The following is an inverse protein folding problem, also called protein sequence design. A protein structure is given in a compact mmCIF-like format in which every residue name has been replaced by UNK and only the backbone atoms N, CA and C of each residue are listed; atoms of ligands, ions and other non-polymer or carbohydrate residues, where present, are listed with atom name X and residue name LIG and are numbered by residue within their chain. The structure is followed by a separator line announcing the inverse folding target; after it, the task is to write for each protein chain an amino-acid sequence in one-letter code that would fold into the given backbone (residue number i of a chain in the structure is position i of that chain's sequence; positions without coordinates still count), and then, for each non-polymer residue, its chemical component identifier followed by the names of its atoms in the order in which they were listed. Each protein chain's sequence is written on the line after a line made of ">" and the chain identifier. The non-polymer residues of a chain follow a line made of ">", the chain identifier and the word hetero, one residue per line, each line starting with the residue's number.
data_IF_729354149558
#
_entry.id   IF_729354149558
#
_cell.length_a   1.000
_cell.length_b   1.000
_cell.length_c   1.000
_cell.angle_alpha   90.00
_cell.angle_beta   90.00
_cell.angle_gamma   90.00
#
_symmetry.space_group_name_H-M   'P 1'
#
loop_
_entity.id
_entity.type
_entity.pdbx_description
1 polymer ?
#
# COMPACT_ATOMS: atom_id res chain seq x y z
N UNK A 1 -11.13 29.60 -31.34
CA UNK A 1 -10.10 28.80 -31.47
C UNK A 1 -11.06 27.22 -31.22
N UNK A 2 -11.33 26.32 -32.19
CA UNK A 2 -11.96 24.93 -32.02
C UNK A 2 -11.49 24.36 -31.29
N UNK A 3 -12.34 23.91 -29.93
CA UNK A 3 -11.88 22.85 -28.55
C UNK A 3 -12.14 21.67 -29.22
N UNK A 4 -10.93 21.00 -29.82
CA UNK A 4 -11.17 19.23 -29.67
C UNK A 4 -11.03 18.77 -28.16
N UNK A 5 -12.48 17.90 -27.98
CA UNK A 5 -12.52 17.64 -26.84
C UNK A 5 -12.44 16.06 -27.29
N UNK A 6 -10.91 15.88 -27.10
CA UNK A 6 -10.14 14.21 -27.21
C UNK A 6 -10.14 13.63 -25.66
N UNK A 7 -11.34 12.89 -25.54
CA UNK A 7 -11.58 12.09 -24.19
C UNK A 7 -10.98 10.77 -24.56
N UNK A 8 -9.37 10.50 -23.44
CA UNK A 8 -8.60 9.70 -23.41
C UNK A 8 -9.57 8.17 -22.86
N UNK A 9 -10.51 8.53 -22.16
CA UNK A 9 -11.75 7.88 -21.17
C UNK A 9 -12.70 8.28 -20.63
N UNK A 10 -13.68 6.73 -20.79
CA UNK A 10 -15.12 7.44 -19.95
C UNK A 10 -15.83 6.36 -18.89
N UNK A 11 -15.65 6.54 -17.50
CA UNK A 11 -16.90 5.76 -16.82
C UNK A 11 -18.80 5.68 -16.83
N UNK A 12 -19.40 4.70 -16.82
CA UNK A 12 -20.31 4.49 -17.19
C UNK A 12 -21.55 4.99 -16.54
N UNK A 13 -21.01 5.28 -14.86
CA UNK A 13 -21.58 5.54 -13.50
C UNK A 13 -20.82 6.71 -12.65
N UNK A 14 -21.40 6.87 -12.01
CA UNK A 14 -20.48 7.97 -10.76
C UNK A 14 -19.58 6.79 -9.90
N UNK A 15 -20.37 6.12 -9.64
CA UNK A 15 -19.75 4.84 -8.73
C UNK A 15 -18.50 4.28 -9.43
N UNK A 16 -18.69 3.77 -11.29
CA UNK A 16 -17.13 3.56 -11.59
C UNK A 16 -16.43 4.54 -11.52
N UNK A 17 -16.52 6.26 -11.73
CA UNK A 17 -16.12 6.92 -11.80
C UNK A 17 -15.13 7.59 -10.45
N UNK A 18 -15.33 6.75 -9.21
CA UNK A 18 -15.02 6.68 -8.15
C UNK A 18 -14.00 5.62 -7.59
N UNK A 19 -14.70 4.74 -8.37
CA UNK A 19 -13.72 2.83 -8.00
C UNK A 19 -12.10 2.83 -8.17
N UNK A 20 -11.44 3.55 -8.87
CA UNK A 20 -10.04 3.56 -8.85
C UNK A 20 -9.76 4.09 -7.39
N UNK A 21 -10.40 5.32 -6.73
CA UNK A 21 -9.63 5.35 -5.70
C UNK A 21 -10.29 5.02 -4.59
N UNK A 22 -11.66 4.54 -4.50
CA UNK A 22 -12.34 3.57 -3.20
C UNK A 22 -11.37 2.02 -2.98
N UNK A 23 -11.31 1.54 -4.24
CA UNK A 23 -10.47 0.11 -4.10
C UNK A 23 -8.81 0.39 -4.30
N UNK A 24 -8.59 1.60 -3.94
CA UNK A 24 -6.64 1.96 -3.62
C UNK A 24 -7.61 1.65 -1.80
N UNK A 25 -7.73 2.63 -1.84
CA UNK A 25 -8.12 3.25 -0.30
C UNK A 25 -8.79 2.00 0.62
N UNK A 26 -9.49 1.15 0.07
CA UNK A 26 -9.89 -0.01 0.83
C UNK A 26 -8.60 -0.94 0.92
N UNK A 27 -8.02 -1.12 -0.18
CA UNK A 27 -6.80 -2.03 0.20
C UNK A 27 -5.83 -1.25 1.20
N UNK A 28 -4.93 -0.16 1.38
CA UNK A 28 -4.40 0.39 2.31
C UNK A 28 -5.14 0.25 3.67
N UNK A 29 -6.19 0.56 3.60
CA UNK A 29 -7.40 0.49 5.18
C UNK A 29 -7.22 -0.66 5.57
N UNK A 30 -7.56 -2.25 4.79
CA UNK A 30 -7.64 -3.16 4.77
C UNK A 30 -6.16 -3.69 5.11
N UNK A 31 -4.79 -3.42 5.14
CA UNK A 31 -3.73 -3.37 4.77
C UNK A 31 -3.24 -3.22 6.79
N UNK A 32 -3.68 -1.60 6.85
CA UNK A 32 -3.19 -1.06 7.91
C UNK A 32 -4.14 -2.02 9.03
N UNK A 33 -4.85 -1.94 8.95
CA UNK A 33 -5.93 -2.83 9.90
C UNK A 33 -5.03 -4.51 10.28
N UNK A 34 -4.71 -5.37 9.56
CA UNK A 34 -3.79 -6.38 9.43
C UNK A 34 -2.93 -5.88 11.02
N UNK A 35 -2.18 -4.90 10.87
CA UNK A 35 -1.15 -4.50 11.77
C UNK A 35 -1.62 -4.12 13.09
N UNK A 36 -3.13 -4.64 13.41
CA UNK A 36 -3.59 -3.93 14.54
C UNK A 36 -3.91 -5.82 15.13
N UNK A 37 -4.36 -6.38 14.04
CA UNK A 37 -4.78 -8.14 14.29
C UNK A 37 -3.00 -8.84 14.81
N UNK A 38 -1.82 -8.35 13.56
CA UNK A 38 -1.03 -9.72 13.58
C UNK A 38 0.23 -8.52 13.85
N UNK A 39 1.52 -9.09 14.48
CA UNK A 39 2.67 -9.01 15.19
C UNK A 39 4.20 -8.78 14.11
N UNK A 40 4.11 -7.51 13.48
CA UNK A 40 5.03 -7.81 12.32
C UNK A 40 6.28 -8.40 12.85
N UNK A 41 6.66 -8.38 14.09
CA UNK A 41 8.09 -9.29 13.82
C UNK A 41 7.53 -10.20 15.29
N UNK A 42 7.73 -11.24 15.45
CA UNK A 42 7.78 -11.88 16.75
C UNK A 42 8.94 -12.29 17.52
N UNK A 43 8.89 -12.58 18.82
CA UNK A 43 9.94 -12.63 19.66
C UNK A 43 10.89 -13.58 19.61
N UNK A 44 10.21 -14.59 19.04
CA UNK A 44 10.60 -16.40 18.73
C UNK A 44 11.73 -16.15 17.58
N UNK A 45 10.96 -15.47 16.48
CA UNK A 45 12.04 -15.45 15.82
C UNK A 45 13.29 -14.11 15.68
N UNK A 46 13.20 -13.18 16.77
CA UNK A 46 14.26 -12.52 17.13
C UNK A 46 15.36 -13.24 17.54
N UNK A 47 14.72 -14.18 19.19
CA UNK A 47 16.02 -15.04 19.52
C UNK A 47 16.19 -16.13 18.48
N UNK A 48 15.90 -16.22 17.59
CA UNK A 48 17.17 -17.10 16.44
C UNK A 48 17.63 -16.68 15.73
N UNK A 49 18.97 -18.17 15.52
CA UNK A 49 20.63 -17.21 14.77
C UNK A 49 20.21 -17.36 13.08
N UNK A 50 18.99 -17.24 12.49
CA UNK A 50 18.42 -16.60 11.50
C UNK A 50 19.14 -15.67 10.85
N UNK A 51 19.39 -14.89 9.63
CA UNK A 51 19.82 -13.74 9.17
C UNK A 51 18.54 -12.90 9.57
N UNK A 52 18.87 -11.41 9.55
CA UNK A 52 17.83 -10.58 9.91
C UNK A 52 16.57 -10.26 9.05
N UNK A 53 17.34 -10.54 7.64
CA UNK A 53 16.45 -10.58 6.31
C UNK A 53 15.55 -11.65 5.89
N UNK A 54 15.80 -12.52 6.57
CA UNK A 54 14.87 -13.77 6.27
C UNK A 54 13.77 -13.50 7.38
N UNK A 55 14.14 -13.37 9.00
CA UNK A 55 12.92 -12.70 9.90
C UNK A 55 12.51 -11.65 9.23
N UNK A 56 12.77 -11.02 8.46
CA UNK A 56 12.02 -9.65 8.64
C UNK A 56 11.06 -10.41 7.15
N UNK A 57 11.58 -11.25 5.81
CA UNK A 57 10.65 -11.50 4.92
C UNK A 57 9.51 -12.44 5.70
N UNK A 58 9.81 -13.32 6.49
CA UNK A 58 9.38 -14.51 7.06
C UNK A 58 8.00 -13.67 8.15
N UNK A 59 8.39 -12.25 9.01
CA UNK A 59 7.65 -11.94 9.24
C UNK A 59 6.29 -10.85 7.87
N UNK A 60 7.36 -10.86 7.02
CA UNK A 60 5.49 -10.24 6.15
C UNK A 60 4.90 -11.03 5.06
N UNK A 61 5.77 -12.65 4.73
CA UNK A 61 5.13 -13.36 4.39
C UNK A 61 3.65 -13.53 4.65
N UNK A 62 3.22 -13.40 6.17
CA UNK A 62 1.72 -13.48 6.34
C UNK A 62 0.88 -12.35 6.04
N UNK A 63 1.12 -11.06 6.25
CA UNK A 63 1.11 -9.83 5.72
C UNK A 63 0.19 -9.78 4.06
N UNK A 64 1.46 -10.39 3.67
CA UNK A 64 1.50 -10.28 2.13
C UNK A 64 0.29 -11.30 1.44
N UNK A 65 0.30 -12.43 2.39
CA UNK A 65 -0.88 -13.64 2.33
C UNK A 65 -2.24 -12.97 2.42
N UNK A 66 -2.49 -12.44 3.02
CA UNK A 66 -3.85 -11.64 3.56
C UNK A 66 -4.20 -10.69 2.42
N UNK A 67 -3.21 -9.96 2.69
CA UNK A 67 -3.11 -8.97 1.68
C UNK A 67 -3.49 -9.39 -0.12
N UNK A 68 -2.82 -10.57 -0.33
CA UNK A 68 -2.90 -11.01 -1.69
C UNK A 68 -4.70 -11.42 -2.15
N UNK A 69 -5.17 -11.54 -0.31
CA UNK A 69 -6.46 -12.66 -0.42
C UNK A 69 -7.28 -11.17 -1.09
N UNK A 70 -7.28 -10.05 -0.04
CA UNK A 70 -8.35 -9.19 0.30
C UNK A 70 -8.29 -8.53 -0.99
N UNK A 71 -6.70 -7.86 -1.72
CA UNK A 71 -6.96 -7.60 -2.92
C UNK A 71 -7.90 -8.43 -4.23
N UNK A 72 -7.78 -9.61 -4.22
CA UNK A 72 -8.34 -10.71 -5.34
C UNK A 72 -9.90 -10.59 -4.72
N UNK A 73 -10.22 -10.66 -3.74
CA UNK A 73 -11.34 -10.63 -3.26
C UNK A 73 -12.14 -9.08 -3.56
N UNK A 74 -11.88 -8.21 -3.20
CA UNK A 74 -12.13 -6.76 -3.50
C UNK A 74 -11.89 -6.99 -4.94
N UNK A 75 -11.36 -6.93 -6.03
CA UNK A 75 -11.31 -7.06 -7.52
C UNK A 75 -12.52 -7.76 -8.07
N UNK A 76 -12.70 -9.07 -7.44
CA UNK A 76 -13.66 -9.91 -7.54
C UNK A 76 -15.16 -9.58 -7.41
N UNK A 77 -15.47 -9.30 -6.46
CA UNK A 77 -16.28 -8.64 -5.87
C UNK A 77 -16.79 -6.77 -6.73
N UNK A 78 -15.93 -6.31 -7.08
CA UNK A 78 -16.52 -5.49 -7.65
C UNK A 78 -16.87 -5.95 -9.33
N UNK A 79 -15.94 -6.36 -9.55
CA UNK A 79 -15.67 -7.01 -11.27
C UNK A 79 -17.34 -7.95 -11.48
N UNK A 80 -17.70 -8.90 -10.80
CA UNK A 80 -18.58 -9.82 -10.58
C UNK A 80 -20.23 -9.35 -10.12
N UNK A 81 -20.01 -8.66 -8.67
CA UNK A 81 -21.27 -8.13 -7.90
C UNK A 81 -21.63 -6.53 -8.25
N UNK A 82 -20.92 -6.03 -8.33
CA UNK A 82 -20.71 -4.59 -8.80
C UNK A 82 -21.14 -4.22 -10.13
N UNK A 83 -20.82 -5.27 -11.16
CA UNK A 83 -20.70 -5.01 -12.89
C UNK A 83 -19.31 -4.31 -13.01
N UNK A 84 -18.30 -3.59 -12.32
CA UNK A 84 -17.52 -2.47 -12.89
C UNK A 84 -16.81 -2.63 -14.57
N UNK A 85 -16.94 -4.00 -15.13
CA UNK A 85 -16.88 -4.03 -16.47
C UNK A 85 -15.28 -3.66 -16.57
N UNK A 86 -14.47 -3.50 -16.06
CA UNK A 86 -13.03 -2.77 -16.52
C UNK A 86 -13.03 -2.95 -17.65
N UNK A 87 -12.34 -2.42 -18.73
CA UNK A 87 -11.16 -2.43 -19.84
C UNK A 87 -10.18 -3.28 -19.45
N UNK A 88 -9.05 -3.83 -18.63
CA UNK A 88 -8.22 -4.99 -18.55
C UNK A 88 -8.69 -5.28 -17.41
N UNK A 89 -9.64 -6.43 -17.31
CA UNK A 89 -9.71 -6.94 -16.06
C UNK A 89 -8.52 -7.84 -15.41
N UNK A 90 -8.02 -8.99 -15.79
CA UNK A 90 -6.92 -9.49 -15.31
C UNK A 90 -5.75 -8.48 -15.02
N UNK A 91 -5.65 -8.02 -15.78
CA UNK A 91 -3.92 -6.47 -15.67
C UNK A 91 -4.68 -5.98 -14.18
N UNK A 92 -5.69 -5.37 -13.94
CA UNK A 92 -6.41 -4.68 -12.85
C UNK A 92 -6.13 -5.42 -11.45
N UNK A 93 -6.30 -6.61 -11.90
CA UNK A 93 -5.76 -7.61 -11.33
C UNK A 93 -4.81 -7.81 -10.12
N UNK A 94 -4.10 -8.28 -11.37
CA UNK A 94 -2.45 -8.17 -11.28
C UNK A 94 -1.73 -6.71 -10.53
N UNK A 95 -2.26 -5.66 -10.90
CA UNK A 95 -2.03 -4.65 -10.39
C UNK A 95 -2.34 -4.03 -9.18
N UNK A 96 -3.44 -4.61 -8.34
CA UNK A 96 -3.89 -4.38 -7.20
C UNK A 96 -2.95 -5.32 -6.68
N UNK A 97 -2.82 -7.01 -6.60
CA UNK A 97 -1.53 -7.54 -6.21
C UNK A 97 -0.16 -7.09 -5.87
N UNK A 98 0.29 -6.23 -6.70
CA UNK A 98 1.42 -5.42 -6.89
C UNK A 98 1.09 -4.30 -5.91
N UNK A 99 -0.09 -3.39 -5.91
CA UNK A 99 -0.14 -2.68 -4.91
C UNK A 99 -0.19 -3.03 -3.29
N UNK A 100 -0.83 -4.13 -3.16
CA UNK A 100 -0.85 -5.03 -1.94
C UNK A 100 0.36 -5.38 -1.21
N UNK A 101 1.52 -5.65 -2.78
CA UNK A 101 2.39 -5.73 -1.74
C UNK A 101 3.43 -5.18 -1.48
N UNK A 102 2.98 -3.45 -2.20
CA UNK A 102 4.02 -2.66 -1.90
C UNK A 102 3.37 -1.56 -0.18
N UNK A 103 2.40 -2.10 -0.10
CA UNK A 103 1.52 -0.97 1.05
C UNK A 103 1.52 -2.16 2.33
N UNK A 104 1.66 -3.31 1.92
CA UNK A 104 1.79 -4.01 3.00
C UNK A 104 3.42 -4.29 3.54
N UNK A 105 4.27 -3.97 2.28
CA UNK A 105 5.46 -3.98 2.90
C UNK A 105 6.16 -2.79 3.71
N UNK A 106 5.49 -1.55 3.23
CA UNK A 106 5.76 -0.11 3.52
C UNK A 106 5.07 -0.29 5.22
N UNK A 107 3.66 -0.57 5.14
CA UNK A 107 3.08 -0.12 6.48
C UNK A 107 3.86 -1.18 7.56
N UNK A 108 4.25 -2.76 7.38
CA UNK A 108 4.67 -3.66 7.71
C UNK A 108 6.16 -2.78 8.44
N UNK A 109 6.80 -2.36 7.89
CA UNK A 109 8.11 -1.92 7.77
C UNK A 109 8.53 -0.88 8.81
N UNK A 110 7.27 0.25 8.53
CA UNK A 110 7.05 1.20 9.29
C UNK A 110 6.79 1.23 11.35
N UNK A 111 5.43 0.06 11.17
CA UNK A 111 5.50 -0.63 12.40
C UNK A 111 6.61 -1.24 12.76
N UNK A 112 7.48 -2.23 12.04
CA UNK A 112 8.32 -2.88 12.70
C UNK A 112 9.27 -2.02 13.00
N UNK A 113 9.41 -0.72 12.29
CA UNK A 113 10.64 0.09 13.25
C UNK A 113 10.60 0.72 14.20
N UNK A 114 9.44 1.62 14.46
CA UNK A 114 8.74 2.16 15.18
C UNK A 114 7.73 2.16 16.35
N UNK A 115 7.22 0.34 16.52
CA UNK A 115 5.98 -0.01 17.18
C UNK A 115 5.17 0.49 17.25
N UNK A 116 4.28 1.06 18.34
CA UNK A 116 3.10 1.68 18.90
C UNK A 116 3.32 2.70 18.09
N UNK A 117 3.86 3.97 18.30
CA UNK A 117 4.00 5.40 18.02
C UNK A 117 4.04 4.69 15.75
N UNK A 118 4.68 3.45 14.99
CA UNK A 118 4.87 3.67 13.93
C UNK A 118 3.31 3.26 12.82
N UNK A 119 2.32 3.27 13.86
CA UNK A 119 0.47 2.79 13.50
C UNK A 119 -0.12 4.49 13.76
N UNK A 120 0.79 5.27 14.13
CA UNK A 120 0.06 6.77 14.00
C UNK A 120 0.82 7.34 12.59
N UNK A 121 2.01 7.03 12.21
CA UNK A 121 2.61 7.31 10.81
C UNK A 121 2.17 6.77 10.02
N UNK A 122 1.95 5.18 9.96
CA UNK A 122 0.84 4.95 8.82
C UNK A 122 -0.29 5.84 9.09
N UNK A 123 -0.82 6.17 9.51
CA UNK A 123 -2.42 6.70 10.02
C UNK A 123 -2.44 8.17 9.75
N UNK A 124 -1.06 8.57 9.49
CA UNK A 124 -0.27 10.45 9.11
C UNK A 124 -0.41 9.73 7.89
N UNK A 125 0.15 9.01 7.58
CA UNK A 125 0.57 8.54 5.64
C UNK A 125 -0.51 8.36 4.85
N UNK A 126 -1.50 7.79 5.62
CA UNK A 126 -3.48 7.23 4.93
C UNK A 126 -3.70 8.71 4.92
N UNK A 127 -3.90 9.84 5.64
CA UNK A 127 -4.85 11.06 5.48
C UNK A 127 -3.86 11.87 4.70
N UNK A 128 -2.91 11.77 4.68
CA UNK A 128 -1.68 12.75 3.38
C UNK A 128 -2.36 12.12 2.02
N UNK A 129 -2.01 10.80 1.77
CA UNK A 129 -2.51 10.23 0.52
C UNK A 129 -3.85 10.46 -0.03
N UNK A 130 -4.51 10.25 1.56
CA UNK A 130 -6.11 10.20 0.78
C UNK A 130 -6.26 11.65 0.05
N UNK A 131 -5.65 12.78 0.61
CA UNK A 131 -6.20 14.01 0.08
C UNK A 131 -4.93 14.20 -1.24
N UNK A 132 -3.94 14.11 -1.20
CA UNK A 132 -2.94 14.38 -2.40
C UNK A 132 -3.31 12.91 -3.86
N UNK A 133 -4.03 12.03 -3.30
CA UNK A 133 -4.36 10.81 -4.41
C UNK A 133 -5.33 11.45 -5.92
N UNK A 134 -5.32 12.90 -5.59
CA UNK A 134 -6.30 13.18 -6.78
C UNK A 134 -8.06 11.94 -6.85
N UNK A 135 -8.28 11.84 -5.92
CA UNK A 135 -9.74 11.00 -5.75
C UNK A 135 -10.53 11.71 -6.36
N UNK A 136 -11.80 12.59 -5.84
CA UNK A 136 -12.69 13.10 -6.20
C UNK A 136 -12.65 14.13 -7.11
N UNK A 137 -11.53 15.43 -7.22
CA UNK A 137 -10.80 16.18 -8.09
C UNK A 137 -9.72 15.82 -8.57
N UNK A 138 -8.98 16.01 -9.53
CA UNK A 138 -7.89 15.79 -9.77
C UNK A 138 -6.83 16.52 -8.77
N UNK A 139 -5.27 15.89 -8.74
CA UNK A 139 -4.29 16.29 -7.77
C UNK A 139 -4.06 18.19 -7.77
N UNK A 140 -4.06 18.26 -9.20
CA UNK A 140 -3.10 19.47 -9.83
C UNK A 140 -4.36 20.43 -9.25
N UNK A 141 -5.55 20.63 -8.59
CA UNK A 141 -6.40 21.32 -8.01
C UNK A 141 -5.88 21.64 -6.35
N UNK A 142 -4.73 20.64 -5.98
CA UNK A 142 -5.00 20.83 -4.35
C UNK A 142 -3.79 22.26 -4.08
N UNK A 143 -3.59 22.38 -3.19
CA UNK A 143 -2.60 23.38 -2.83
C UNK A 143 -0.93 23.13 -3.17
N UNK A 144 -0.38 23.65 -3.89
CA UNK A 144 1.10 23.46 -4.37
C UNK A 144 1.97 22.42 -2.98
N UNK A 145 1.99 22.87 -1.91
CA UNK A 145 2.64 22.24 -1.52
C UNK A 145 2.28 20.48 -0.68
N UNK A 146 1.38 20.24 -1.09
CA UNK A 146 0.78 18.70 -1.71
C UNK A 146 1.34 17.89 -2.81
N UNK A 147 1.67 18.42 -3.60
CA UNK A 147 2.27 18.56 -5.13
C UNK A 147 3.06 17.46 -4.87
N UNK A 148 4.02 17.46 -4.49
CA UNK A 148 5.18 17.01 -3.55
C UNK A 148 4.75 15.59 -3.04
N UNK A 149 3.71 15.63 -2.27
CA UNK A 149 3.14 14.33 -1.63
C UNK A 149 2.51 13.20 -2.25
N UNK A 150 2.10 13.70 -3.43
CA UNK A 150 1.51 13.11 -4.48
C UNK A 150 2.62 12.34 -5.48
N UNK A 151 3.61 13.19 -5.31
CA UNK A 151 4.53 12.65 -6.27
C UNK A 151 5.46 11.66 -5.60
N UNK A 152 5.81 11.55 -4.17
CA UNK A 152 6.36 10.86 -3.18
C UNK A 152 4.97 9.53 -2.85
N UNK A 153 4.35 9.50 -2.42
CA UNK A 153 3.52 8.63 -2.08
C UNK A 153 2.76 7.70 -3.42
N UNK A 154 2.43 6.24 -2.69
CA UNK A 154 2.74 5.43 -4.00
C UNK A 154 0.71 5.53 -4.48
N UNK A 155 0.28 5.66 -3.41
CA UNK A 155 -1.47 5.78 -3.51
C UNK A 155 -1.83 6.62 -4.73
N UNK A 156 -1.09 7.73 -5.43
CA UNK A 156 -1.74 8.63 -6.53
C UNK A 156 -1.42 7.52 -7.75
N UNK A 157 -0.47 7.41 -7.56
CA UNK A 157 -0.17 6.25 -8.79
C UNK A 157 -0.57 5.32 -8.78
N UNK A 158 -0.96 4.39 -7.77
CA UNK A 158 -1.91 3.19 -7.91
C UNK A 158 -3.39 4.11 -8.67
N UNK A 159 -4.11 4.96 -7.89
CA UNK A 159 -4.92 5.33 -8.44
C UNK A 159 -5.08 6.50 -10.14
N UNK A 160 -4.15 6.61 -10.45
CA UNK A 160 -3.95 6.79 -11.76
C UNK A 160 -3.75 5.45 -12.74
N UNK A 161 -3.50 4.45 -11.89
CA UNK A 161 -3.22 3.32 -13.02
C UNK A 161 -4.42 2.79 -13.07
N UNK A 162 -5.34 2.40 -11.72
CA UNK A 162 -6.52 1.64 -11.74
C UNK A 162 -7.40 2.55 -12.91
N UNK A 163 -7.07 3.75 -12.99
CA UNK A 163 -7.90 4.40 -14.25
C UNK A 163 -7.40 4.15 -15.39
N UNK A 164 -6.58 4.01 -15.88
CA UNK A 164 -6.44 3.44 -17.33
C UNK A 164 -6.39 1.72 -17.50
N UNK A 165 -6.40 1.05 -16.12
CA UNK A 165 -6.63 -0.10 -16.40
C UNK A 165 -8.44 -0.44 -16.34
N UNK A 166 -9.36 0.54 -15.35
CA UNK A 166 -10.48 0.37 -15.57
C UNK A 166 -11.42 0.79 -16.47
N UNK A 167 -10.80 2.16 -17.17
CA UNK A 167 -11.69 2.94 -18.18
C UNK A 167 -10.81 2.64 -19.60
N UNK A 168 -9.92 1.86 -20.05
CA UNK A 168 -9.18 1.37 -20.89
C UNK A 168 -8.07 2.83 -21.51
N UNK A 169 -7.49 3.51 -20.90
CA UNK A 169 -6.46 4.80 -21.52
C UNK A 169 -5.25 3.94 -21.54
N UNK A 170 -4.48 4.60 -21.86
CA UNK A 170 -3.00 4.14 -22.55
C UNK A 170 -2.36 3.32 -21.91
N UNK A 171 -1.59 2.46 -21.93
CA UNK A 171 -0.99 1.62 -20.78
C UNK A 171 0.58 1.80 -20.57
N UNK A 172 1.18 2.82 -21.44
CA UNK A 172 2.45 3.41 -21.06
C UNK A 172 3.30 3.23 -19.77
N UNK A 173 2.01 3.91 -18.73
CA UNK A 173 2.92 4.35 -17.56
C UNK A 173 2.17 3.32 -16.31
N UNK A 174 1.64 1.93 -16.61
CA UNK A 174 1.66 0.58 -15.79
C UNK A 174 2.79 0.41 -15.88
N UNK A 175 3.47 0.09 -16.55
CA UNK A 175 4.69 -0.61 -16.04
C UNK A 175 5.79 0.34 -15.26
N UNK A 176 5.99 1.43 -15.43
CA UNK A 176 6.62 2.41 -14.50
C UNK A 176 6.46 2.26 -13.45
N UNK A 177 5.14 2.50 -12.98
CA UNK A 177 4.24 2.13 -11.82
C UNK A 177 4.34 1.27 -11.51
N UNK A 178 4.25 -0.21 -11.84
CA UNK A 178 4.50 -1.34 -11.27
C UNK A 178 5.86 -1.46 -10.67
N UNK A 179 6.95 -0.94 -11.44
CA UNK A 179 8.06 -0.67 -10.86
C UNK A 179 8.61 -0.04 -9.97
N UNK A 180 8.07 1.56 -9.91
CA UNK A 180 7.61 1.84 -8.48
C UNK A 180 7.31 1.22 -7.39
N UNK A 181 5.92 0.92 -7.45
CA UNK A 181 5.65 -0.57 -6.35
C UNK A 181 6.97 -1.42 -6.26
N UNK A 182 7.81 -2.17 -6.81
CA UNK A 182 8.17 -2.88 -6.28
C UNK A 182 9.57 -1.86 -5.93
N UNK A 183 9.91 -1.00 -6.19
CA UNK A 183 10.78 -0.13 -5.33
C UNK A 183 10.18 0.34 -3.95
N UNK A 184 9.23 0.59 -3.87
CA UNK A 184 8.52 0.58 -2.70
C UNK A 184 8.58 -1.06 -1.67
N UNK A 185 7.82 -2.05 -2.26
CA UNK A 185 8.41 -2.89 -1.62
C UNK A 185 9.36 -3.68 -1.02
N UNK A 186 11.04 -2.61 -1.66
CA UNK A 186 12.34 -2.92 -1.64
C UNK A 186 12.49 -2.14 -0.29
N UNK A 187 11.67 -0.70 -0.12
CA UNK A 187 11.72 -0.01 1.06
C UNK A 187 11.24 -0.57 2.19
N UNK A 188 10.08 -1.11 1.82
CA UNK A 188 9.52 -1.62 3.09
C UNK A 188 10.20 -2.63 3.56
N UNK A 189 10.67 -3.49 2.79
CA UNK A 189 11.71 -4.88 3.53
C UNK A 189 12.53 -4.57 4.03
N UNK A 190 13.59 -3.02 3.90
CA UNK A 190 14.57 -2.85 4.30
C UNK A 190 14.40 -2.36 5.16
N UNK A 191 13.25 -1.44 5.52
CA UNK A 191 12.92 -0.74 7.11
C UNK A 191 12.83 -1.89 7.88
N UNK A 192 11.69 -3.13 7.37
CA UNK A 192 11.76 -4.30 8.69
C UNK A 192 12.80 -5.09 8.72
N UNK A 193 13.92 -5.30 7.52
CA UNK A 193 15.11 -5.58 8.07
C UNK A 193 16.10 -5.18 9.11
N UNK A 194 15.81 -3.61 8.78
CA UNK A 194 16.79 -2.58 9.69
C UNK A 194 15.92 -2.59 11.25
N UNK A 195 14.52 -2.85 11.44
CA UNK A 195 13.83 -3.09 12.40
C UNK A 195 14.40 -4.41 13.16
N UNK A 196 14.76 -5.56 12.97
CA UNK A 196 15.07 -6.66 12.68
C UNK A 196 16.31 -6.37 13.51
N UNK A 197 17.19 -5.83 12.67
CA UNK A 197 18.95 -5.50 13.53
C UNK A 197 18.88 -4.81 14.44
N UNK A 198 18.23 -3.67 14.63
CA UNK A 198 18.00 -3.00 15.65
C UNK A 198 17.74 -3.56 17.32
N UNK A 199 16.73 -4.22 17.27
CA UNK A 199 16.04 -5.41 17.82
C UNK A 199 16.66 -6.48 18.20
N UNK A 200 17.57 -7.07 17.58
CA UNK A 200 18.30 -8.06 17.88
C UNK A 200 19.76 -7.83 18.89
N UNK A 201 20.08 -6.64 19.45
CA UNK A 201 20.91 -6.44 20.45
C UNK A 201 19.81 -6.06 21.64
N UNK A 202 20.00 -7.82 22.31
CA UNK A 202 18.90 -7.34 23.68
C UNK A 202 20.10 -6.08 24.95
N UNK A 203 19.69 -4.79 25.37
CA UNK A 203 20.17 -4.15 25.98
C UNK A 203 20.63 -4.83 27.40
N UNK A 204 21.00 -4.65 28.19
CA UNK A 204 21.17 -5.27 29.59
C UNK A 204 20.29 -4.82 30.30
N UNK A 205 19.21 -3.68 30.12
CA UNK A 205 18.11 -3.38 30.66
C UNK A 205 16.93 -4.27 30.66
N UNK A 206 17.07 -4.96 29.09
CA UNK A 206 15.84 -5.92 28.70
C UNK A 206 16.04 -7.59 29.59
N UNK A 207 17.46 -7.95 30.40
CA UNK A 207 17.81 -8.82 31.15
C UNK A 207 16.90 -9.09 32.13
N UNK A 208 16.99 -7.53 33.44
CA UNK A 208 16.49 -7.36 34.55
C UNK A 208 15.39 -6.71 34.26
N UNK A 209 14.76 -7.59 34.96
CA UNK A 209 13.28 -6.92 35.07
C UNK A 209 13.21 -6.38 36.15
N UNK A 210 13.22 -4.67 36.72
CA UNK A 210 13.40 -4.30 38.09
C UNK A 210 12.47 -4.83 38.49
N UNK A 211 12.59 -6.01 39.47
CA UNK A 211 11.86 -6.62 40.72
C UNK A 211 11.08 -5.42 41.34
N UNK A 212 10.11 -4.84 41.33
CA UNK A 212 9.03 -4.64 41.61
C UNK A 212 8.51 -5.36 43.25
N UNK A 213 8.85 -4.39 44.16
CA UNK A 213 8.67 -5.00 45.70
C UNK A 213 7.73 -3.52 45.67
#
# INVERSE_FOLDING_TARGET
>A
VAVSNVSQAKADSYGAGLAPFFLTLALWIGIFMLVQAMRPITQRALASNAPAWKIAVGGWLPFLAVSVVQASLLTLVVNLALGLNPAHPVLMWLFMLAAAMAFSAIIQGIVALLGSPGKLVVLILLVLQLVSSGGTFPWQTTPQPLHVVHEILPMGYVVTGMRHLIYGADLSMIVPTVLGLLGYTLLGAAMSTFAVRKHKYWTLKTLKPEIAV
#
